data_IF_128234156323
#
_entry.id   IF_128234156323
#
_cell.length_a   1.000
_cell.length_b   1.000
_cell.length_c   1.000
_cell.angle_alpha   90.00
_cell.angle_beta   90.00
_cell.angle_gamma   90.00
#
_symmetry.space_group_name_H-M   'P 1'
#
loop_
_entity.id
_entity.type
_entity.pdbx_description
1 polymer ?
#
# COMPACT_ATOMS: atom_id res chain seq x y z
N UNK A 1 9.77 -16.36 21.82
CA UNK A 1 8.71 -15.55 21.13
C UNK A 1 8.34 -16.03 19.84
N UNK A 2 7.01 -15.99 19.51
CA UNK A 2 6.49 -16.45 18.02
C UNK A 2 5.54 -15.19 17.58
N UNK A 3 6.30 -14.71 16.46
CA UNK A 3 5.57 -13.43 15.77
C UNK A 3 5.30 -13.36 14.47
N UNK A 4 3.95 -13.57 14.31
CA UNK A 4 3.40 -13.15 12.80
C UNK A 4 3.65 -12.14 12.16
N UNK A 5 4.23 -11.70 11.28
CA UNK A 5 4.49 -10.29 10.60
C UNK A 5 3.43 -10.34 9.04
N UNK A 6 3.22 -9.61 8.35
CA UNK A 6 1.97 -9.73 8.13
C UNK A 6 2.14 -8.49 6.47
N UNK A 7 2.08 -8.42 5.22
CA UNK A 7 2.48 -7.24 4.18
C UNK A 7 1.98 -7.52 3.08
N UNK A 8 1.12 -6.65 2.59
CA UNK A 8 0.65 -6.63 0.84
C UNK A 8 1.30 -6.13 0.31
N UNK A 9 2.90 -5.90 0.56
CA UNK A 9 3.43 -4.97 -0.32
C UNK A 9 4.74 -4.50 0.24
N UNK A 10 5.85 -4.05 -0.96
CA UNK A 10 7.15 -3.95 -0.12
C UNK A 10 7.16 -2.83 0.45
N UNK A 11 6.35 -1.33 0.71
CA UNK A 11 6.49 -0.49 1.51
C UNK A 11 6.18 -0.82 2.67
N UNK A 12 4.94 -1.58 3.15
CA UNK A 12 4.28 -2.17 4.22
C UNK A 12 5.17 -3.32 4.67
N UNK A 13 5.72 -3.89 3.99
CA UNK A 13 6.70 -4.84 4.74
C UNK A 13 8.25 -3.89 5.74
N UNK A 14 8.43 -2.65 4.89
CA UNK A 14 9.09 -1.30 5.63
C UNK A 14 8.25 -0.97 6.92
N UNK A 15 7.33 -1.53 6.67
CA UNK A 15 6.50 -0.45 7.90
C UNK A 15 6.24 -1.72 8.96
N UNK A 16 6.28 -2.80 8.77
CA UNK A 16 5.99 -3.67 9.63
C UNK A 16 7.23 -3.83 10.57
N UNK A 17 8.17 -3.83 9.17
CA UNK A 17 9.69 -4.08 9.93
C UNK A 17 10.65 -2.62 10.86
N UNK A 18 9.72 -1.79 11.08
CA UNK A 18 10.28 -0.43 11.55
C UNK A 18 9.11 -0.64 12.73
N UNK A 19 8.24 -0.80 13.07
CA UNK A 19 7.46 -1.05 14.24
C UNK A 19 8.43 -2.17 14.99
N UNK A 20 9.07 -3.48 14.25
CA UNK A 20 9.24 -4.82 14.78
C UNK A 20 10.34 -4.14 15.47
N UNK A 21 11.93 -3.77 15.22
CA UNK A 21 12.94 -3.15 15.50
C UNK A 21 12.68 -2.15 16.52
N UNK A 22 11.67 -1.39 15.98
CA UNK A 22 11.39 -0.49 17.50
C UNK A 22 10.74 -1.36 18.67
N UNK A 23 10.51 -2.14 18.97
CA UNK A 23 10.00 -3.15 20.49
C UNK A 23 11.06 -3.82 20.42
N UNK A 24 12.15 -3.83 19.95
CA UNK A 24 13.32 -4.58 20.20
C UNK A 24 13.57 -5.56 19.49
N UNK A 25 14.78 -6.80 19.37
CA UNK A 25 15.73 -7.28 19.40
C UNK A 25 15.10 -8.48 18.14
N UNK A 26 15.35 -8.38 16.84
CA UNK A 26 15.27 -9.71 16.09
C UNK A 26 15.19 -11.10 16.30
N UNK A 27 16.39 -11.11 17.15
CA UNK A 27 17.10 -12.14 17.08
C UNK A 27 16.70 -13.62 18.17
N UNK A 28 15.97 -12.66 19.12
CA UNK A 28 15.45 -14.10 20.02
C UNK A 28 14.18 -14.67 19.69
N UNK A 29 13.70 -14.24 18.43
CA UNK A 29 12.12 -14.31 18.03
C UNK A 29 12.08 -14.82 17.07
N UNK A 30 11.31 -16.08 16.86
CA UNK A 30 10.80 -17.19 15.80
C UNK A 30 9.88 -16.06 15.47
N UNK A 31 10.13 -15.62 14.09
CA UNK A 31 9.68 -14.10 13.16
C UNK A 31 8.86 -14.91 11.65
N UNK A 32 7.71 -15.34 11.34
CA UNK A 32 6.97 -15.82 10.25
C UNK A 32 6.50 -14.43 9.52
N UNK A 33 6.99 -14.49 8.30
CA UNK A 33 6.40 -13.66 7.31
C UNK A 33 4.77 -14.19 6.72
N UNK A 34 3.54 -13.70 6.49
CA UNK A 34 2.93 -13.59 5.66
C UNK A 34 2.33 -12.47 4.58
N UNK A 35 3.01 -13.31 3.35
CA UNK A 35 2.59 -12.46 2.12
C UNK A 35 1.08 -12.65 1.19
N UNK A 36 0.09 -11.63 1.35
CA UNK A 36 -1.04 -12.29 1.18
C UNK A 36 -1.62 -10.65 0.31
N UNK A 37 -2.30 -10.84 -0.53
CA UNK A 37 -3.52 -9.65 -1.16
C UNK A 37 -2.20 -8.48 -2.20
N UNK A 38 -1.42 -8.93 -2.99
CA UNK A 38 -0.74 -7.61 -3.24
C UNK A 38 -1.63 -7.08 -4.57
N UNK A 39 -2.68 -7.33 -4.65
CA UNK A 39 -3.38 -6.87 -5.73
C UNK A 39 -3.11 -6.15 -6.91
N UNK A 40 -1.75 -7.16 -7.52
CA UNK A 40 -1.21 -6.86 -8.53
C UNK A 40 -1.97 -7.84 -9.60
N UNK A 41 -1.63 -7.60 -11.04
CA UNK A 41 -1.92 -7.84 -12.09
C UNK A 41 -1.81 -9.76 -11.99
N UNK A 42 -2.43 -10.46 -12.41
CA UNK A 42 -2.19 -11.93 -12.48
C UNK A 42 -0.94 -12.27 -12.36
N UNK A 43 -0.39 -11.92 -13.22
CA UNK A 43 1.35 -12.19 -14.48
C UNK A 43 2.41 -12.06 -12.92
N UNK A 44 1.73 -10.56 -11.94
CA UNK A 44 3.27 -10.16 -11.20
C UNK A 44 2.85 -10.88 -9.99
N UNK A 45 1.82 -11.58 -9.36
CA UNK A 45 1.88 -12.00 -8.33
C UNK A 45 3.01 -12.37 -7.95
N UNK A 46 3.64 -13.75 -8.55
CA UNK A 46 4.92 -14.49 -8.16
C UNK A 46 6.40 -13.67 -7.67
N UNK A 47 5.92 -12.91 -8.55
CA UNK A 47 7.64 -12.27 -8.82
C UNK A 47 7.44 -11.08 -7.95
N UNK A 48 6.65 -10.20 -7.44
CA UNK A 48 6.93 -9.36 -6.33
C UNK A 48 6.62 -9.94 -5.05
N UNK A 49 5.86 -11.37 -4.76
CA UNK A 49 5.76 -11.63 -3.75
C UNK A 49 7.83 -12.55 -3.76
N UNK A 50 7.99 -12.64 -4.55
CA UNK A 50 9.47 -13.27 -4.27
C UNK A 50 10.07 -12.07 -4.19
N UNK A 51 10.24 -11.02 -4.43
CA UNK A 51 10.76 -9.64 -4.63
C UNK A 51 10.80 -8.93 -2.99
N UNK A 52 9.31 -9.37 -2.30
CA UNK A 52 9.38 -9.11 -0.89
C UNK A 52 10.05 -9.77 -0.09
N UNK A 53 10.11 -11.31 -0.44
CA UNK A 53 10.61 -12.04 -0.01
C UNK A 53 12.33 -12.39 0.47
N UNK A 54 12.72 -11.81 -0.52
CA UNK A 54 13.91 -11.37 -0.57
C UNK A 54 14.92 -10.07 -0.21
N UNK A 55 13.86 -9.45 0.14
CA UNK A 55 13.81 -8.18 0.92
C UNK A 55 13.17 -8.38 2.54
N UNK A 56 12.76 -8.97 2.47
CA UNK A 56 12.63 -9.84 3.86
C UNK A 56 13.98 -10.53 4.27
N UNK A 57 14.63 -11.68 3.55
CA UNK A 57 15.52 -12.53 4.15
C UNK A 57 16.87 -11.42 4.06
N UNK A 58 16.69 -10.40 3.46
CA UNK A 58 18.32 -9.59 3.60
C UNK A 58 18.09 -8.76 5.01
N UNK A 59 17.09 -8.59 5.92
CA UNK A 59 16.99 -8.14 7.17
C UNK A 59 17.07 -9.25 8.79
N UNK A 60 16.69 -9.88 8.71
CA UNK A 60 16.69 -10.81 9.90
C UNK A 60 16.14 -12.53 8.95
N UNK A 61 16.20 -13.38 9.86
CA UNK A 61 16.48 -14.59 9.66
C UNK A 61 14.38 -14.94 10.00
N UNK A 62 14.00 -15.79 9.05
CA UNK A 62 12.70 -16.18 9.33
C UNK A 62 12.41 -17.59 9.02
N UNK A 63 11.77 -17.72 10.22
CA UNK A 63 11.13 -19.19 10.83
C UNK A 63 10.67 -19.84 8.87
N UNK A 64 10.07 -19.04 8.88
CA UNK A 64 8.77 -19.16 7.61
C UNK A 64 8.36 -17.94 6.45
N UNK A 65 8.81 -18.24 5.40
CA UNK A 65 8.22 -16.48 4.48
C UNK A 65 7.12 -17.40 3.58
N UNK A 66 5.57 -16.94 3.78
CA UNK A 66 4.41 -18.03 3.19
C UNK A 66 4.13 -16.92 2.54
N UNK A 67 4.05 -16.88 0.85
CA UNK A 67 2.32 -16.32 0.58
C UNK A 67 1.15 -16.77 0.53
N UNK A 68 0.31 -16.33 0.81
CA UNK A 68 -1.11 -16.69 0.26
C UNK A 68 -1.61 -16.04 -0.60
N UNK A 69 -1.77 -17.29 -1.86
CA UNK A 69 -2.42 -16.95 -2.82
C UNK A 69 -3.98 -16.25 -2.93
N UNK A 70 -4.09 -15.86 -4.45
CA UNK A 70 -5.37 -15.39 -4.47
C UNK A 70 -6.70 -16.61 -4.37
N UNK A 71 -6.29 -17.24 -4.77
CA UNK A 71 -6.73 -18.86 -5.47
C UNK A 71 -7.22 -19.36 -3.59
N UNK A 72 -5.69 -19.02 -2.68
CA UNK A 72 -6.20 -20.34 -1.76
C UNK A 72 -7.12 -18.80 -0.67
N UNK A 73 -6.55 -17.63 -0.95
CA UNK A 73 -8.06 -16.09 0.18
C UNK A 73 -9.42 -16.73 -0.61
N UNK A 74 -9.77 -16.93 -1.63
CA UNK A 74 -10.76 -16.98 -2.41
C UNK A 74 -11.66 -17.95 -2.33
N UNK A 75 -10.96 -19.28 -2.05
CA UNK A 75 -10.95 -20.89 -2.01
C UNK A 75 -12.04 -20.73 0.08
N UNK A 76 -11.03 -19.86 1.04
CA UNK A 76 -11.37 -20.15 2.09
C UNK A 76 -12.35 -19.16 2.58
N UNK A 77 -12.38 -18.22 1.73
CA UNK A 77 -13.66 -16.71 1.61
C UNK A 77 -14.68 -17.74 1.42
N UNK A 78 -14.92 -18.40 0.34
CA UNK A 78 -16.44 -19.60 -0.04
C UNK A 78 -16.22 -20.38 0.72
N UNK A 79 -15.46 -20.93 1.51
CA UNK A 79 -15.60 -21.82 3.07
C UNK A 79 -16.44 -21.19 4.20
N UNK A 80 -16.47 -20.02 3.97
CA UNK A 80 -16.68 -19.59 5.82
C UNK A 80 -18.01 -20.05 5.99
N UNK A 81 -19.16 -19.51 4.54
CA UNK A 81 -20.43 -20.50 5.18
C UNK A 81 -20.89 -21.59 5.44
N UNK A 82 -20.02 -22.07 5.33
CA UNK A 82 -20.40 -23.64 5.49
C UNK A 82 -19.19 -24.18 6.02
N UNK A 83 -18.43 -24.11 6.81
CA UNK A 83 -17.27 -24.86 7.08
C UNK A 83 -17.38 -24.05 8.81
N UNK A 84 -16.98 -24.66 9.64
CA UNK A 84 -16.92 -25.17 11.02
C UNK A 84 -15.56 -24.13 11.71
N UNK A 85 -15.49 -23.40 12.76
CA UNK A 85 -14.19 -22.44 12.97
C UNK A 85 -12.86 -23.11 12.75
N UNK A 86 -13.04 -24.53 13.77
CA UNK A 86 -11.82 -25.04 13.94
C UNK A 86 -11.42 -25.96 12.86
N UNK A 87 -11.84 -26.27 11.64
CA UNK A 87 -11.52 -26.19 10.30
C UNK A 87 -11.03 -24.91 9.30
N UNK A 88 -11.83 -24.15 9.50
CA UNK A 88 -10.67 -23.07 8.98
C UNK A 88 -9.70 -22.31 9.53
N UNK A 89 -9.75 -22.48 10.79
CA UNK A 89 -8.29 -22.02 11.58
C UNK A 89 -7.35 -22.77 11.10
N UNK A 90 -7.45 -24.21 11.44
CA UNK A 90 -6.61 -25.63 11.13
C UNK A 90 -6.30 -25.24 9.87
N UNK A 91 -6.53 -24.86 8.55
CA UNK A 91 -6.09 -24.77 7.58
C UNK A 91 -5.23 -23.05 7.72
N UNK A 92 -5.64 -22.24 8.00
CA UNK A 92 -4.64 -21.24 8.29
C UNK A 92 -3.51 -21.26 8.81
N UNK A 93 -3.96 -22.59 10.21
CA UNK A 93 -2.32 -22.76 10.71
C UNK A 93 -1.55 -23.45 10.25
N UNK A 94 -2.02 -24.37 8.95
CA UNK A 94 -1.67 -25.65 8.32
C UNK A 94 -0.73 -24.52 7.39
N UNK A 95 -1.22 -23.51 6.77
CA UNK A 95 -0.39 -22.75 5.70
C UNK A 95 0.61 -21.90 6.46
N UNK A 96 0.67 -21.95 7.15
CA UNK A 96 1.74 -20.73 8.53
C UNK A 96 3.03 -22.11 9.07
N UNK A 97 2.29 -23.36 8.66
CA UNK A 97 3.14 -24.43 9.91
C UNK A 97 3.30 -23.61 10.91
N UNK A 98 2.16 -23.05 11.75
CA UNK A 98 2.39 -22.60 13.35
C UNK A 98 0.56 -22.67 13.61
N UNK A 99 0.81 -23.33 15.05
CA UNK A 99 -0.52 -23.35 15.52
C UNK A 99 -0.66 -21.98 16.25
N UNK A 100 0.08 -21.89 17.21
CA UNK A 100 -0.06 -20.47 18.19
C UNK A 100 1.18 -19.48 17.72
N UNK A 101 0.65 -18.14 17.96
CA UNK A 101 1.67 -16.83 17.84
C UNK A 101 1.40 -16.10 19.12
N UNK A 102 2.39 -15.88 19.65
CA UNK A 102 2.19 -14.33 20.76
C UNK A 102 2.13 -13.24 20.27
N UNK A 103 2.74 -12.98 18.89
CA UNK A 103 2.15 -11.49 18.29
C UNK A 103 1.80 -11.26 17.10
N UNK A 104 0.88 -10.59 16.56
CA UNK A 104 0.71 -10.77 15.01
C UNK A 104 0.67 -9.18 14.97
N UNK A 105 1.52 -8.62 13.80
CA UNK A 105 1.81 -7.68 13.26
C UNK A 105 0.80 -7.36 11.97
N UNK A 106 -0.28 -6.40 11.71
CA UNK A 106 -1.01 -5.87 10.81
C UNK A 106 -0.96 -4.60 10.31
N UNK A 107 -1.47 -4.67 9.22
CA UNK A 107 -1.77 -2.76 8.78
C UNK A 107 -3.30 -2.51 8.71
N UNK A 108 -4.33 -3.27 9.58
CA UNK A 108 -5.80 -3.02 9.42
C UNK A 108 -6.01 -4.02 10.21
N UNK A 109 -7.69 -3.99 10.67
CA UNK A 109 -8.27 -5.27 11.27
C UNK A 109 -9.46 -5.45 10.40
N UNK A 110 -9.57 -4.58 9.15
CA UNK A 110 -11.19 -5.16 8.79
C UNK A 110 -10.81 -5.95 7.35
N UNK A 111 -9.65 -6.19 6.78
CA UNK A 111 -9.94 -6.94 5.92
C UNK A 111 -9.91 -8.52 5.57
N UNK A 112 -10.39 -9.15 4.95
CA UNK A 112 -10.79 -10.50 5.10
C UNK A 112 -9.93 -11.02 5.72
N UNK A 113 -8.37 -11.28 5.23
CA UNK A 113 -7.05 -11.77 5.37
C UNK A 113 -6.65 -11.35 6.84
N UNK A 114 -6.90 -10.58 7.22
CA UNK A 114 -6.31 -9.66 8.50
C UNK A 114 -7.24 -10.38 9.35
N UNK A 115 -8.69 -10.39 9.30
CA UNK A 115 -10.00 -10.76 9.73
C UNK A 115 -9.54 -12.33 10.32
N UNK A 116 -9.18 -13.26 9.32
CA UNK A 116 -8.83 -14.32 9.14
C UNK A 116 -7.55 -15.20 10.42
N UNK A 117 -6.35 -13.97 9.84
CA UNK A 117 -5.42 -14.02 11.01
C UNK A 117 -5.68 -14.27 12.09
N UNK A 118 -6.57 -12.69 12.54
CA UNK A 118 -6.41 -12.53 13.76
C UNK A 118 -7.65 -13.54 14.68
N UNK A 119 -8.41 -14.17 13.95
CA UNK A 119 -9.68 -14.85 14.61
C UNK A 119 -8.59 -16.43 14.70
N UNK A 120 -7.78 -16.40 13.83
CA UNK A 120 -6.77 -17.82 13.56
C UNK A 120 -5.73 -18.02 15.27
N UNK A 121 -5.33 -16.57 15.22
CA UNK A 121 -4.88 -16.44 16.60
C UNK A 121 -5.42 -15.28 17.23
N UNK A 122 -6.54 -15.30 18.15
CA UNK A 122 -6.73 -14.84 19.06
C UNK A 122 -6.39 -14.16 20.31
N UNK A 123 -5.08 -14.84 20.43
CA UNK A 123 -4.65 -14.70 22.47
C UNK A 123 -3.51 -13.91 20.99
N UNK A 124 -3.18 -13.54 20.75
CA UNK A 124 -1.97 -13.29 19.93
C UNK A 124 -1.80 -11.32 20.49
N UNK A 125 -0.89 -11.24 21.01
CA UNK A 125 -0.58 -9.88 21.02
C UNK A 125 -0.67 -8.69 19.53
N UNK A 126 -1.69 -8.12 19.74
CA UNK A 126 -1.91 -7.34 18.08
C UNK A 126 -1.63 -6.21 17.82
N UNK A 127 -0.30 -6.21 17.12
CA UNK A 127 0.12 -4.54 16.68
C UNK A 127 -0.37 -4.29 14.92
N UNK A 128 -0.91 -2.98 15.14
CA UNK A 128 -1.08 -2.32 14.20
C UNK A 128 0.19 -1.54 13.64
N UNK A 129 0.70 -1.82 12.18
CA UNK A 129 1.78 -0.82 12.18
C UNK A 129 1.40 0.15 10.73
N UNK A 130 0.41 0.07 10.62
CA UNK A 130 -0.66 0.82 9.50
C UNK A 130 -0.40 0.84 7.96
N UNK A 131 -0.11 1.69 7.12
CA UNK A 131 -0.11 1.33 5.41
C UNK A 131 1.00 2.20 4.97
N UNK A 132 0.87 1.57 4.27
CA UNK A 132 2.33 2.49 3.13
C UNK A 132 3.71 2.47 4.47
N UNK A 133 4.08 3.72 4.82
CA UNK A 133 5.59 3.82 5.52
C UNK A 133 5.10 3.98 7.18
N UNK A 134 3.95 3.86 7.15
CA UNK A 134 3.31 3.23 8.68
C UNK A 134 2.29 4.83 9.07
N UNK A 135 1.08 4.57 8.03
CA UNK A 135 -0.11 5.89 8.12
C UNK A 135 -1.17 4.85 8.47
N UNK A 136 -1.79 6.02 9.68
CA UNK A 136 -3.47 5.49 9.85
C UNK A 136 -4.17 5.74 9.11
N UNK A 137 -4.92 4.42 8.46
CA UNK A 137 -6.54 4.70 8.12
C UNK A 137 -7.70 4.16 8.49
N UNK A 138 -8.27 4.65 8.87
CA UNK A 138 -9.84 4.31 9.73
C UNK A 138 -10.40 3.68 8.34
N UNK A 139 -11.75 2.58 8.93
CA UNK A 139 -12.34 1.79 7.96
C UNK A 139 -13.20 3.24 7.20
N UNK A 140 -13.39 3.90 7.43
CA UNK A 140 -14.59 5.08 6.87
C UNK A 140 -13.48 6.00 5.70
N UNK A 141 -12.53 6.00 5.50
CA UNK A 141 -11.74 6.25 4.90
C UNK A 141 -12.15 6.42 3.28
N UNK A 142 -12.17 7.48 2.68
CA UNK A 142 -12.19 7.69 1.11
C UNK A 142 -12.15 6.28 0.22
N UNK A 143 -10.74 6.55 0.94
CA UNK A 143 -9.44 5.26 -0.18
C UNK A 143 -9.60 4.28 0.27
N UNK A 144 -10.78 3.92 1.21
CA UNK A 144 -11.36 2.51 1.56
C UNK A 144 -12.62 2.48 1.17
N UNK A 145 -13.63 3.12 0.87
CA UNK A 145 -15.07 3.27 0.27
C UNK A 145 -14.69 3.05 -1.27
N UNK A 146 -15.05 1.68 -1.92
CA UNK A 146 -15.96 1.35 -2.81
C UNK A 146 -17.09 2.21 -2.65
N UNK A 147 -17.36 1.88 -4.13
CA UNK A 147 -18.74 2.71 -4.33
C UNK A 147 -19.69 1.55 -3.81
N UNK A 148 -21.51 2.01 -3.51
CA UNK A 148 -22.37 0.92 -3.07
C UNK A 148 -22.65 -0.12 -4.20
N UNK A 149 -22.13 -1.40 -4.43
CA UNK A 149 -22.63 -2.28 -5.34
C UNK A 149 -24.22 -1.74 -5.15
N UNK A 150 -25.01 -1.75 -6.53
CA UNK A 150 -26.31 -0.99 -6.45
C UNK A 150 -27.34 -2.57 -5.87
N UNK A 151 -28.05 -1.97 -4.94
CA UNK A 151 -29.29 -3.26 -4.85
C UNK A 151 -29.82 -3.70 -5.89
N UNK A 152 -29.96 -5.38 -5.89
CA UNK A 152 -30.82 -5.60 -7.06
C UNK A 152 -31.68 -5.02 -7.76
N UNK A 153 -32.11 -4.99 -8.95
CA UNK A 153 -33.31 -4.49 -9.60
C UNK A 153 -33.88 -5.26 -9.69
N UNK A 154 -35.78 -4.65 -9.74
CA UNK A 154 -37.21 -5.02 -9.61
C UNK A 154 -37.53 -5.91 -10.24
N UNK A 155 -36.85 -6.83 -11.19
CA UNK A 155 -36.86 -8.08 -11.94
C UNK A 155 -36.39 -9.09 -10.62
N UNK A 156 -36.00 -9.27 -10.00
CA UNK A 156 -35.60 -10.23 -9.14
C UNK A 156 -36.93 -10.45 -7.65
N UNK A 157 -38.10 -9.99 -8.08
CA UNK A 157 -39.47 -10.10 -7.07
C UNK A 157 -39.60 -11.73 -6.83
N UNK A 158 -38.80 -12.84 -7.36
CA UNK A 158 -39.01 -14.17 -6.82
C UNK A 158 -37.89 -14.73 -5.48
N UNK A 159 -37.56 -13.69 -4.80
CA UNK A 159 -36.56 -13.71 -4.19
C UNK A 159 -36.94 -13.82 -3.24
N UNK A 160 -38.06 -12.89 -2.40
CA UNK A 160 -37.89 -12.45 -1.24
C UNK A 160 -38.50 -13.60 -0.12
N UNK A 161 -39.32 -14.96 -0.84
CA UNK A 161 -39.69 -16.14 0.19
C UNK A 161 -38.23 -17.30 0.28
N UNK A 162 -37.51 -16.67 -0.33
CA UNK A 162 -36.11 -17.75 -0.26
C UNK A 162 -35.08 -16.99 0.26
N UNK A 163 -34.69 -15.78 0.21
CA UNK A 163 -34.24 -15.19 1.71
C UNK A 163 -34.70 -15.22 2.34
N UNK A 164 -35.99 -15.45 3.12
CA UNK A 164 -36.50 -15.58 4.39
C UNK A 164 -36.10 -17.06 4.76
N UNK A 165 -36.17 -17.96 3.82
CA UNK A 165 -35.62 -19.68 3.98
C UNK A 165 -34.35 -19.71 4.08
N UNK A 166 -33.41 -18.88 3.42
CA UNK A 166 -31.68 -18.59 3.74
C UNK A 166 -31.88 -17.99 4.58
N UNK A 167 -31.97 -16.62 4.74
CA UNK A 167 -32.10 -16.18 6.78
C UNK A 167 -32.30 -17.47 7.70
N UNK A 168 -32.97 -18.07 7.72
CA UNK A 168 -33.52 -18.78 8.55
C UNK A 168 -32.74 -19.57 8.79
N UNK A 169 -32.13 -20.20 7.59
CA UNK A 169 -31.29 -21.53 7.35
C UNK A 169 -29.86 -20.52 7.96
N UNK A 170 -29.46 -19.49 7.64
CA UNK A 170 -28.07 -18.95 7.68
C UNK A 170 -28.27 -18.91 9.39
N UNK A 171 -29.49 -18.24 10.03
CA UNK A 171 -29.66 -18.36 11.76
C UNK A 171 -29.14 -19.93 12.07
N UNK A 172 -29.73 -20.96 11.44
CA UNK A 172 -30.20 -22.33 11.67
C UNK A 172 -28.33 -22.65 11.89
N UNK A 173 -27.39 -22.57 10.39
CA UNK A 173 -26.09 -22.58 10.61
C UNK A 173 -25.16 -21.89 11.56
N UNK A 174 -25.44 -21.00 12.21
CA UNK A 174 -24.97 -19.87 12.79
C UNK A 174 -25.06 -20.27 13.76
N UNK A 175 -26.37 -20.82 14.60
CA UNK A 175 -26.40 -21.25 15.94
C UNK A 175 -26.23 -22.84 16.05
N UNK A 176 -25.89 -23.76 14.79
CA UNK A 176 -24.95 -25.08 15.03
C UNK A 176 -23.67 -24.66 14.57
N UNK A 177 -23.28 -23.58 14.77
CA UNK A 177 -21.85 -23.23 14.34
C UNK A 177 -21.25 -24.00 13.06
N UNK A 178 -22.05 -24.20 11.98
CA UNK A 178 -21.37 -24.78 10.97
C UNK A 178 -21.41 -23.80 9.62
N UNK A 179 -21.12 -22.84 10.20
CA UNK A 179 -20.50 -21.08 9.73
C UNK A 179 -19.46 -19.96 10.76
N UNK A 180 -18.23 -19.86 10.06
CA UNK A 180 -17.43 -19.34 10.57
C UNK A 180 -17.73 -17.91 10.43
N UNK A 181 -17.70 -16.94 11.05
CA UNK A 181 -17.67 -15.56 11.33
C UNK A 181 -16.36 -15.12 11.70
N UNK A 182 -15.99 -13.98 11.27
CA UNK A 182 -14.85 -13.74 11.41
C UNK A 182 -14.99 -11.92 11.91
N UNK A 183 -14.69 -11.79 13.05
CA UNK A 183 -14.37 -10.44 13.79
C UNK A 183 -13.13 -9.45 13.53
N UNK A 184 -13.60 -8.44 13.20
CA UNK A 184 -12.49 -7.26 13.60
C UNK A 184 -11.94 -7.18 14.81
N UNK A 185 -10.85 -8.17 15.29
CA UNK A 185 -10.77 -7.45 16.58
C UNK A 185 -9.85 -6.25 16.58
N UNK A 186 -9.95 -5.44 17.82
CA UNK A 186 -8.89 -4.54 18.33
C UNK A 186 -7.95 -4.61 18.26
N UNK A 187 -6.79 -3.44 17.88
CA UNK A 187 -5.02 -3.92 18.08
C UNK A 187 -4.88 -3.75 19.46
N UNK A 188 -3.86 -3.92 19.97
CA UNK A 188 -3.49 -3.49 21.38
C UNK A 188 -3.19 -2.70 21.40
N UNK A 189 -2.11 -2.01 20.64
CA UNK A 189 -1.05 -0.90 20.26
C UNK A 189 -0.89 -0.69 18.31
N UNK A 190 -0.70 0.60 18.47
CA UNK A 190 -0.08 0.82 16.76
C UNK A 190 1.27 1.49 16.85
N UNK A 191 1.82 1.44 16.26
CA UNK A 191 3.24 2.02 15.78
C UNK A 191 3.02 2.79 14.51
N UNK A 192 3.43 3.92 14.72
CA UNK A 192 3.00 5.01 12.80
C UNK A 192 4.06 6.00 13.15
N UNK A 193 4.47 6.15 11.74
CA UNK A 193 5.12 7.31 11.89
C UNK A 193 4.23 8.73 11.33
N UNK A 194 3.63 8.67 10.86
CA UNK A 194 1.98 9.69 10.99
C UNK A 194 0.97 9.30 11.02
N UNK A 195 0.84 9.46 12.60
CA UNK A 195 -0.42 8.81 13.00
C UNK A 195 -1.71 9.81 12.91
N UNK A 196 -1.94 10.80 12.74
CA UNK A 196 -2.86 11.58 12.35
C UNK A 196 -2.90 12.31 11.23
N UNK A 197 -1.86 11.92 10.57
CA UNK A 197 -2.05 13.15 9.35
C UNK A 197 -3.05 13.31 8.33
N UNK A 198 -4.20 12.17 8.48
CA UNK A 198 -5.36 12.50 7.96
C UNK A 198 -6.67 12.89 8.71
N UNK A 199 -6.62 13.43 9.68
CA UNK A 199 -7.39 13.81 10.38
C UNK A 199 -8.20 13.09 11.20
N UNK A 200 -7.46 11.82 11.16
CA UNK A 200 -7.93 10.66 12.07
C UNK A 200 -6.99 10.33 13.20
N UNK A 201 -7.65 10.00 14.84
CA UNK A 201 -6.32 9.11 15.73
C UNK A 201 -6.85 8.09 15.74
N UNK A 202 -5.56 6.85 15.54
CA UNK A 202 -5.98 5.58 15.67
C UNK A 202 -6.77 5.56 17.10
N UNK A 203 -7.64 4.43 16.78
CA UNK A 203 -8.56 3.99 17.94
C UNK A 203 -7.96 3.33 18.98
N UNK A 204 -6.71 3.20 19.18
CA UNK A 204 -5.54 2.28 20.38
C UNK A 204 -4.87 3.36 20.60
N UNK A 205 -4.05 3.19 21.97
CA UNK A 205 -2.60 3.67 22.32
C UNK A 205 -1.59 3.34 20.67
N UNK A 206 -0.90 4.39 20.88
CA UNK A 206 -0.31 4.59 19.65
C UNK A 206 1.38 5.04 19.75
N UNK A 207 2.52 4.55 19.60
CA UNK A 207 3.48 5.68 19.34
C UNK A 207 4.00 5.75 17.87
N UNK A 208 4.68 6.72 17.88
CA UNK A 208 4.83 7.67 16.75
C UNK A 208 6.68 7.38 16.72
N UNK A 209 6.56 6.69 15.74
CA UNK A 209 8.12 6.25 15.21
C UNK A 209 9.23 7.45 14.32
N UNK A 210 10.36 7.55 14.77
CA UNK A 210 10.81 8.87 14.03
C UNK A 210 10.96 8.41 12.66
N UNK A 211 11.08 9.14 12.75
CA UNK A 211 10.96 9.16 10.68
C UNK A 211 12.53 8.96 10.17
N UNK A 212 13.80 9.12 11.23
CA UNK A 212 15.34 8.33 10.91
C UNK A 212 15.67 7.00 11.36
N UNK A 213 14.07 6.72 11.82
CA UNK A 213 13.92 4.89 12.11
C UNK A 213 13.75 4.53 10.26
N UNK A 214 13.03 4.70 10.02
CA UNK A 214 12.53 4.23 8.58
C UNK A 214 13.55 4.83 7.67
N UNK A 215 14.34 6.71 7.36
CA UNK A 215 15.49 6.33 6.77
C UNK A 215 16.95 5.17 6.74
N UNK A 216 17.24 4.44 8.31
CA UNK A 216 18.05 3.86 8.10
C UNK A 216 17.84 2.12 7.67
N UNK A 217 15.90 1.99 7.64
CA UNK A 217 15.78 1.21 6.58
C UNK A 217 16.05 1.08 5.24
N UNK A 218 15.88 2.23 5.15
CA UNK A 218 15.91 2.39 3.44
C UNK A 218 17.30 2.01 3.15
N UNK A 219 17.96 2.92 4.05
CA UNK A 219 19.20 2.67 3.59
C UNK A 219 19.93 1.17 3.10
N UNK A 220 18.89 0.24 4.57
CA UNK A 220 20.38 -1.33 4.33
C UNK A 220 19.22 -1.85 2.76
N UNK A 221 18.35 -1.73 2.78
CA UNK A 221 17.76 -2.08 1.23
C UNK A 221 18.39 -1.57 -0.18
N UNK A 222 19.35 -0.22 0.09
CA UNK A 222 20.12 0.68 -1.33
C UNK A 222 20.99 -0.30 -1.84
N UNK A 223 21.74 -2.07 -1.09
CA UNK A 223 21.84 -2.71 -1.66
C UNK A 223 21.49 -3.60 -3.34
N UNK A 224 20.22 -3.49 -2.97
CA UNK A 224 18.68 -3.40 -3.88
C UNK A 224 18.62 -2.28 -5.25
N UNK A 225 19.82 -1.60 -5.47
CA UNK A 225 19.25 -0.59 -6.41
C UNK A 225 21.01 -0.71 -7.23
N UNK A 226 20.30 -1.10 -8.25
CA UNK A 226 22.23 -1.75 -9.07
C UNK A 226 22.84 0.06 -9.36
N UNK A 227 24.14 -0.25 -9.18
CA UNK A 227 25.00 1.15 -8.92
C UNK A 227 25.37 1.57 -10.53
N UNK A 228 25.68 0.75 -11.80
CA UNK A 228 25.67 1.21 -12.82
C UNK A 228 24.57 1.57 -13.49
N UNK A 229 23.52 1.20 -13.35
CA UNK A 229 21.96 1.74 -13.68
C UNK A 229 22.06 3.14 -12.49
N UNK A 230 22.39 3.96 -11.55
CA UNK A 230 22.22 4.75 -11.04
C UNK A 230 23.22 5.66 -11.21
N UNK A 231 24.65 5.36 -11.69
CA UNK A 231 25.27 5.87 -12.30
C UNK A 231 24.71 6.77 -14.09
N UNK A 232 24.16 5.48 -14.70
CA UNK A 232 23.41 5.86 -15.89
C UNK A 232 22.49 6.97 -15.65
N UNK A 233 21.54 6.99 -14.86
CA UNK A 233 20.43 8.05 -14.56
C UNK A 233 21.08 9.55 -13.98
N UNK A 234 22.61 9.18 -13.14
CA UNK A 234 22.83 10.11 -12.66
C UNK A 234 23.18 11.47 -14.08
N UNK A 235 24.16 10.51 -14.68
CA UNK A 235 24.69 10.96 -16.13
C UNK A 235 23.96 11.94 -17.02
N UNK A 236 22.51 11.25 -17.07
CA UNK A 236 21.27 12.20 -17.46
C UNK A 236 20.90 13.34 -16.94
N UNK A 237 20.57 13.29 -15.31
CA UNK A 237 19.94 13.96 -14.94
C UNK A 237 20.73 15.12 -14.23
N UNK A 238 22.57 14.79 -14.26
CA UNK A 238 23.43 15.87 -13.54
C UNK A 238 22.83 17.40 -13.86
N UNK A 239 22.49 17.93 -15.14
CA UNK A 239 22.82 19.57 -14.70
C UNK A 239 20.66 19.54 -15.66
N UNK A 240 20.02 18.70 -15.29
CA UNK A 240 18.63 19.00 -16.04
C UNK A 240 17.70 19.30 -14.56
N UNK A 241 17.04 19.78 -15.03
CA UNK A 241 15.69 20.03 -13.63
C UNK A 241 14.90 18.50 -13.75
N UNK A 242 14.56 17.96 -12.55
CA UNK A 242 14.15 16.69 -12.89
C UNK A 242 12.37 16.53 -12.47
N UNK A 243 11.52 16.14 -13.07
CA UNK A 243 10.49 15.66 -12.90
C UNK A 243 10.12 14.16 -12.30
N UNK A 244 9.70 14.08 -11.23
CA UNK A 244 9.29 12.89 -10.66
C UNK A 244 7.95 12.26 -10.53
N UNK A 245 7.11 11.43 -11.56
CA UNK A 245 6.00 10.74 -11.39
C UNK A 245 5.66 9.49 -10.64
N UNK A 246 5.17 9.91 -9.91
CA UNK A 246 4.75 8.48 -9.05
C UNK A 246 3.18 8.19 -9.42
N UNK A 247 3.04 6.92 -10.26
CA UNK A 247 1.74 6.49 -10.55
C UNK A 247 1.13 6.06 -9.23
N UNK A 248 -0.34 5.49 -9.83
CA UNK A 248 -1.08 4.43 -9.31
C UNK A 248 -1.86 4.06 -9.48
N UNK A 249 -2.40 2.28 -9.57
CA UNK A 249 -2.86 1.58 -10.10
C UNK A 249 -4.56 2.04 -10.26
N UNK A 250 -4.89 2.58 -10.71
CA UNK A 250 -6.37 3.15 -10.57
C UNK A 250 -7.20 2.31 -11.79
N UNK A 251 -6.75 1.76 -12.72
CA UNK A 251 -7.27 0.91 -13.91
C UNK A 251 -7.31 0.06 -13.75
N UNK A 252 -6.17 -0.98 -12.77
CA UNK A 252 -6.29 -2.23 -12.27
C UNK A 252 -6.74 -2.52 -11.14
N UNK A 253 -7.10 -0.84 -10.12
CA UNK A 253 -8.09 -0.70 -9.38
C UNK A 253 -9.80 -0.56 -10.08
N UNK A 254 -10.30 -0.67 -11.00
CA UNK A 254 -11.35 -0.98 -11.48
C UNK A 254 -12.04 0.78 -11.72
N UNK A 255 -11.34 1.73 -11.08
CA UNK A 255 -11.87 3.39 -11.01
C UNK A 255 -12.34 3.75 -11.99
N UNK A 256 -11.14 3.73 -13.22
CA UNK A 256 -11.17 4.05 -14.27
C UNK A 256 -10.91 3.49 -15.61
N UNK A 257 -11.41 3.81 -16.68
CA UNK A 257 -10.02 2.87 -17.69
C UNK A 257 -9.15 3.42 -17.89
N UNK A 258 -7.77 2.37 -18.34
CA UNK A 258 -6.52 2.48 -18.51
C UNK A 258 -6.23 3.81 -19.81
N UNK A 259 -6.95 3.79 -20.67
CA UNK A 259 -6.70 4.89 -21.66
C UNK A 259 -7.00 6.22 -20.98
N UNK A 260 -7.62 6.20 -20.45
CA UNK A 260 -8.04 7.54 -19.48
C UNK A 260 -7.23 7.62 -18.36
N UNK A 261 -6.75 6.48 -17.76
CA UNK A 261 -5.50 6.91 -16.62
C UNK A 261 -4.14 7.63 -17.45
N UNK A 262 -4.03 6.89 -18.44
CA UNK A 262 -3.13 7.46 -19.43
C UNK A 262 -3.11 8.98 -19.62
N UNK A 263 -4.31 9.66 -20.30
CA UNK A 263 -4.43 10.78 -20.39
C UNK A 263 -4.16 11.85 -19.42
N UNK A 264 -5.02 11.19 -18.20
CA UNK A 264 -5.23 12.05 -16.97
C UNK A 264 -3.87 12.53 -16.38
N UNK A 265 -2.77 11.41 -16.60
CA UNK A 265 -1.24 11.63 -15.84
C UNK A 265 -0.88 12.26 -17.20
N UNK A 266 -0.91 12.50 -18.32
CA UNK A 266 -0.99 13.62 -19.22
C UNK A 266 -1.03 14.69 -19.01
N UNK A 267 -2.27 15.08 -19.18
CA UNK A 267 -2.81 15.90 -18.69
C UNK A 267 -2.39 17.16 -17.52
N UNK A 268 -2.31 16.25 -16.32
CA UNK A 268 -1.76 16.42 -15.20
C UNK A 268 0.09 16.73 -14.99
N UNK A 269 0.82 16.66 -16.20
CA UNK A 269 1.72 16.91 -16.13
C UNK A 269 1.68 18.29 -16.94
N UNK A 270 0.76 18.13 -18.17
CA UNK A 270 0.88 19.25 -19.24
C UNK A 270 0.46 20.54 -18.53
N UNK A 271 -0.80 20.55 -17.38
CA UNK A 271 -1.18 21.71 -16.84
C UNK A 271 -0.16 22.25 -15.52
N UNK A 272 1.12 21.52 -15.28
CA UNK A 272 1.95 22.35 -14.92
C UNK A 272 3.40 23.11 -15.53
N UNK A 273 3.49 24.00 -15.28
CA UNK A 273 4.60 24.80 -15.95
C UNK A 273 5.69 23.98 -15.73
N UNK A 274 6.21 22.81 -17.19
CA UNK A 274 7.52 22.17 -17.16
C UNK A 274 9.15 23.21 -17.32
N UNK A 275 9.68 23.10 -16.79
CA UNK A 275 11.19 23.65 -17.12
C UNK A 275 11.54 23.49 -18.34
N UNK A 276 12.40 23.98 -19.00
CA UNK A 276 13.10 23.48 -20.17
C UNK A 276 13.95 22.59 -20.07
N UNK A 277 14.18 21.52 -21.12
CA UNK A 277 15.57 20.22 -20.63
C UNK A 277 15.12 19.31 -19.59
N UNK A 278 13.94 19.78 -18.75
CA UNK A 278 13.26 18.86 -18.03
C UNK A 278 13.09 17.19 -18.30
N UNK A 279 13.89 16.62 -17.36
CA UNK A 279 13.90 14.71 -17.48
C UNK A 279 12.49 14.24 -16.87
N UNK A 280 11.85 13.62 -17.22
CA UNK A 280 10.87 12.83 -16.56
C UNK A 280 11.14 11.53 -15.72
N UNK A 281 11.22 11.06 -15.36
CA UNK A 281 11.47 9.94 -14.20
C UNK A 281 10.14 9.45 -13.77
N UNK A 282 9.31 8.32 -14.18
CA UNK A 282 8.43 7.54 -13.89
C UNK A 282 8.67 6.58 -13.14
N UNK A 283 7.98 6.46 -11.42
CA UNK A 283 8.16 5.42 -11.10
C UNK A 283 6.67 4.85 -10.92
N UNK A 284 6.70 3.71 -11.67
CA UNK A 284 5.34 2.55 -11.60
C UNK A 284 4.95 2.20 -9.72
N UNK A 285 3.47 2.34 -9.81
CA UNK A 285 3.07 1.35 -8.82
C UNK A 285 3.40 -0.02 -9.03
N UNK A 286 3.56 -0.52 -8.14
CA UNK A 286 4.28 -2.55 -8.07
C UNK A 286 3.22 -3.27 -8.56
N UNK A 287 2.11 -2.45 -9.32
CA UNK A 287 0.71 -2.77 -9.58
C UNK A 287 0.27 -2.50 -10.96
N UNK A 288 0.65 -1.87 -11.40
CA UNK A 288 0.45 -0.98 -12.72
C UNK A 288 0.81 -2.04 -14.07
N UNK A 289 -0.02 -1.83 -14.68
CA UNK A 289 -0.05 -3.04 -16.30
C UNK A 289 1.49 -2.17 -17.01
N UNK A 290 2.08 -3.36 -17.05
CA UNK A 290 3.68 -2.64 -17.83
C UNK A 290 3.86 -1.95 -19.22
N UNK A 291 2.04 -2.40 -19.89
CA UNK A 291 1.53 -1.47 -21.15
C UNK A 291 1.58 -0.07 -21.09
N UNK A 292 0.50 -0.05 -19.78
CA UNK A 292 0.00 1.04 -19.85
C UNK A 292 1.47 2.35 -19.54
N UNK A 293 2.21 1.68 -18.82
CA UNK A 293 3.44 2.56 -18.57
C UNK A 293 4.24 3.07 -19.53
N UNK A 294 4.49 2.30 -20.70
CA UNK A 294 5.16 2.16 -21.99
C UNK A 294 4.41 3.01 -22.91
N UNK A 295 2.69 2.89 -22.66
CA UNK A 295 1.96 4.17 -23.17
C UNK A 295 2.36 5.35 -22.47
N UNK A 296 2.06 5.76 -21.47
CA UNK A 296 2.37 6.88 -20.81
C UNK A 296 3.67 7.64 -21.00
N UNK A 297 5.05 6.82 -21.31
CA UNK A 297 6.36 7.41 -21.97
C UNK A 297 5.76 7.63 -22.73
N UNK A 298 5.75 6.87 -23.99
CA UNK A 298 4.98 7.82 -25.12
C UNK A 298 4.63 8.82 -25.02
N UNK A 299 3.14 8.87 -24.86
CA UNK A 299 2.37 10.33 -24.79
C UNK A 299 3.34 11.25 -23.92
N UNK A 300 4.29 11.20 -22.89
CA UNK A 300 5.18 12.55 -22.48
C UNK A 300 6.37 12.81 -22.94
N UNK A 301 6.83 11.74 -24.28
CA UNK A 301 8.12 12.49 -24.65
C UNK A 301 8.07 13.69 -25.64
N UNK A 302 7.07 14.19 -25.71
CA UNK A 302 7.41 15.63 -26.22
C UNK A 302 7.27 16.34 -25.52
N UNK A 303 6.99 16.37 -23.80
CA UNK A 303 6.79 17.01 -22.71
C UNK A 303 8.32 17.46 -22.32
N UNK A 304 9.18 16.23 -22.32
CA UNK A 304 10.41 16.24 -21.89
C UNK A 304 11.26 15.97 -22.60
N UNK A 305 12.79 16.42 -22.76
CA UNK A 305 13.91 16.16 -22.97
C UNK A 305 13.82 14.32 -22.79
N UNK A 306 13.88 13.88 -22.08
CA UNK A 306 13.96 12.74 -21.79
C UNK A 306 12.68 11.83 -21.29
N UNK A 307 12.49 10.69 -21.04
CA UNK A 307 11.58 9.62 -20.25
C UNK A 307 11.79 8.83 -19.81
N UNK A 308 12.21 8.34 -18.48
CA UNK A 308 13.17 7.30 -17.91
C UNK A 308 11.67 6.71 -16.80
N UNK A 309 12.13 5.05 -17.52
CA UNK A 309 10.81 4.50 -16.68
C UNK A 309 11.42 3.56 -16.01
N UNK A 310 11.47 3.55 -14.39
CA UNK A 310 11.91 2.59 -13.73
C UNK A 310 10.93 1.41 -13.44
N UNK A 311 11.28 0.63 -14.62
CA UNK A 311 10.47 -0.62 -14.68
C UNK A 311 11.31 -1.87 -14.72
N UNK A 312 12.55 -1.72 -14.46
CA UNK A 312 13.83 -2.53 -14.10
C UNK A 312 13.24 -3.48 -13.09
N UNK A 313 13.33 -5.04 -13.34
CA UNK A 313 12.97 -5.83 -12.31
C UNK A 313 13.04 -5.61 -10.71
N UNK A 314 14.07 -5.21 -10.13
CA UNK A 314 14.16 -4.58 -8.58
C UNK A 314 13.24 -3.25 -8.99
N UNK A 315 13.84 -2.63 -9.46
CA UNK A 315 13.57 -0.97 -9.30
C UNK A 315 11.67 -1.19 -9.20
N UNK A 316 11.25 -1.84 -9.89
CA UNK A 316 9.54 -1.83 -10.31
C UNK A 316 8.72 -1.81 -8.78
N UNK A 317 9.73 -3.07 -8.46
CA UNK A 317 8.41 -3.13 -6.70
C UNK A 317 9.30 -2.77 -5.34
N UNK A 318 10.60 -1.93 -6.22
CA UNK A 318 11.14 -1.74 -4.77
C UNK A 318 10.61 0.11 -4.57
N UNK A 319 10.35 0.26 -3.02
CA UNK A 319 9.93 1.57 -2.62
C UNK A 319 10.87 2.97 -3.83
N UNK A 320 10.46 3.85 -3.52
CA UNK A 320 10.78 4.98 -4.88
C UNK A 320 12.14 5.34 -3.75
N UNK A 321 11.89 5.84 -2.17
CA UNK A 321 12.67 6.54 -1.50
C UNK A 321 13.82 5.39 -1.56
N UNK A 322 14.41 4.00 -1.64
CA UNK A 322 15.40 3.53 -1.78
C UNK A 322 15.85 4.08 -2.86
N UNK A 323 15.56 4.22 -4.03
CA UNK A 323 16.50 4.41 -5.34
C UNK A 323 16.16 5.63 -5.12
N UNK A 324 15.40 6.74 -4.45
CA UNK A 324 15.98 8.33 -4.57
C UNK A 324 17.03 8.37 -3.65
N UNK A 325 17.11 7.70 -2.34
CA UNK A 325 18.79 7.69 -1.28
C UNK A 325 19.52 7.16 -2.44
N UNK A 326 19.82 6.43 -3.09
CA UNK A 326 20.91 6.54 -3.64
C UNK A 326 21.28 7.23 -4.90
N UNK A 327 19.87 7.02 -6.01
CA UNK A 327 20.09 8.14 -7.11
C UNK A 327 20.60 10.34 -6.91
N UNK A 328 19.81 10.27 -5.93
CA UNK A 328 19.45 11.52 -5.49
C UNK A 328 20.77 12.30 -4.41
N UNK A 329 21.82 11.41 -3.84
CA UNK A 329 22.57 12.28 -2.61
C UNK A 329 23.23 12.94 -2.84
N UNK A 330 23.35 13.83 -4.29
CA UNK A 330 23.82 15.03 -4.69
C UNK A 330 23.13 15.89 -5.14
N UNK A 331 21.88 16.20 -5.53
CA UNK A 331 21.11 16.34 -5.97
C UNK A 331 19.83 16.89 -5.14
N UNK A 332 20.03 18.14 -5.24
CA UNK A 332 18.66 18.24 -4.06
C UNK A 332 17.76 19.47 -4.54
N UNK A 333 17.86 20.17 -5.77
CA UNK A 333 17.78 21.45 -5.97
C UNK A 333 16.66 20.72 -7.67
N UNK A 334 15.52 21.70 -7.80
CA UNK A 334 15.04 21.45 -9.18
C UNK A 334 14.42 20.34 -9.30
N UNK A 335 14.01 19.71 -8.39
CA UNK A 335 13.01 18.07 -8.29
C UNK A 335 11.76 18.80 -8.15
N UNK A 336 10.69 18.04 -8.60
CA UNK A 336 9.60 18.05 -8.30
C UNK A 336 8.61 16.82 -8.19
N UNK A 337 8.05 16.50 -7.01
CA UNK A 337 7.61 15.14 -7.16
C UNK A 337 5.95 15.50 -7.77
N UNK A 338 5.63 14.70 -8.64
CA UNK A 338 3.75 14.93 -8.72
C UNK A 338 3.43 13.09 -9.06
N UNK A 339 2.29 12.97 -8.07
CA UNK A 339 1.74 11.64 -7.42
C UNK A 339 0.70 12.29 -7.21
N UNK A 340 -0.68 11.30 -7.36
CA UNK A 340 -2.05 11.08 -7.07
C UNK A 340 -2.08 9.94 -5.85
N UNK A 341 -1.84 9.85 -5.41
CA UNK A 341 -1.78 8.97 -4.04
C UNK A 341 -0.97 9.28 -2.87
N UNK A 342 -0.95 8.87 -1.43
CA UNK A 342 0.13 9.41 -0.26
C UNK A 342 1.62 9.14 -0.51
N UNK A 343 2.03 8.73 -1.88
CA UNK A 343 3.54 8.03 -2.17
C UNK A 343 4.71 9.05 -2.22
N UNK A 344 4.36 10.45 -1.93
CA UNK A 344 4.67 11.84 -1.75
C UNK A 344 4.78 12.02 -0.70
N UNK A 345 4.20 11.11 0.77
CA UNK A 345 4.10 12.21 1.98
C UNK A 345 5.54 11.57 2.53
N UNK A 346 6.98 10.11 2.15
CA UNK A 346 7.79 9.66 2.36
C UNK A 346 8.60 10.65 1.93
N UNK A 347 8.54 11.20 0.73
CA UNK A 347 9.64 12.08 0.09
C UNK A 347 9.70 13.55 1.05
N UNK A 348 8.52 13.96 0.92
CA UNK A 348 8.23 15.04 1.34
C UNK A 348 8.60 15.28 3.38
N UNK A 349 8.60 14.12 3.51
CA UNK A 349 9.19 13.70 4.83
C UNK A 349 10.86 13.66 5.07
N UNK A 350 11.09 12.85 4.17
CA UNK A 350 12.58 12.54 4.35
C UNK A 350 13.35 13.70 3.47
N UNK A 351 13.09 14.08 2.89
CA UNK A 351 13.72 14.90 1.61
C UNK A 351 13.92 15.91 1.76
N UNK A 352 12.20 16.40 1.75
CA UNK A 352 12.03 17.93 1.79
C UNK A 352 11.60 18.42 0.28
N UNK A 353 10.91 17.32 -0.20
CA UNK A 353 10.53 17.48 -2.01
C UNK A 353 9.02 18.16 -2.31
N UNK A 354 9.07 19.42 -3.45
CA UNK A 354 8.37 20.11 -3.44
C UNK A 354 7.30 18.91 -4.30
N UNK A 355 5.82 19.16 -4.08
CA UNK A 355 4.67 17.78 -4.28
C UNK A 355 3.59 18.85 -5.40
N UNK A 356 3.31 17.71 -6.20
CA UNK A 356 1.95 18.00 -6.86
C UNK A 356 1.31 17.14 -6.76
N UNK A 357 0.18 17.27 -6.57
CA UNK A 357 -1.03 15.94 -5.53
C UNK A 357 -2.07 16.18 -6.05
N UNK A 358 -2.40 14.96 -7.16
CA UNK A 358 -3.80 15.38 -7.13
C UNK A 358 -4.19 15.02 -9.13
N UNK A 359 -5.35 15.10 -9.49
CA UNK A 359 -5.51 14.72 -11.32
C UNK A 359 -6.30 16.50 -10.76
N UNK A 360 -6.68 16.90 -9.64
CA UNK A 360 -7.61 18.06 -9.97
C UNK A 360 -9.35 17.25 -10.09
N UNK A 361 -10.00 18.47 -9.45
CA UNK A 361 -11.54 18.08 -9.87
C UNK A 361 -12.38 17.71 -11.82
N UNK A 362 -11.53 18.41 -12.56
CA UNK A 362 -11.77 18.52 -13.48
C UNK A 362 -11.61 17.32 -14.67
N UNK A 363 -10.55 16.64 -14.18
CA UNK A 363 -9.52 15.84 -14.60
C UNK A 363 -9.99 14.59 -13.88
N UNK A 364 -10.74 14.58 -12.67
CA UNK A 364 -11.28 13.42 -12.06
C UNK A 364 -12.43 12.85 -12.50
N UNK A 365 -13.27 14.72 -12.73
CA UNK A 365 -15.11 14.17 -12.87
C UNK A 365 -14.49 13.67 -14.78
N UNK A 366 -14.24 13.72 -15.74
CA UNK A 366 -13.73 13.66 -16.90
C UNK A 366 -13.54 11.78 -16.82
N UNK A 367 -12.26 11.71 -16.41
CA UNK A 367 -11.40 10.47 -16.90
C UNK A 367 -12.22 9.21 -15.68
N UNK A 368 -12.53 9.71 -14.48
CA UNK A 368 -13.09 8.31 -13.29
C UNK A 368 -14.38 8.10 -13.54
N UNK A 369 -14.84 6.95 -13.51
CA UNK A 369 -16.87 6.19 -13.51
C UNK A 369 -16.90 7.18 -11.94
N UNK A 370 -18.76 7.34 -12.86
CA UNK A 370 -18.88 8.69 -11.91
C UNK A 370 -19.38 8.55 -10.27
N UNK A 371 -19.42 6.60 -9.94
CA UNK A 371 -19.28 6.31 -8.84
C UNK A 371 -18.14 6.43 -7.59
N UNK A 372 -16.98 6.86 -8.45
CA UNK A 372 -15.53 7.05 -7.85
C UNK A 372 -15.44 8.55 -7.54
N UNK A 373 -16.09 9.42 -8.51
CA UNK A 373 -15.69 10.87 -9.15
C UNK A 373 -15.61 11.66 -7.33
N UNK A 374 -16.41 11.66 -6.85
CA UNK A 374 -16.93 11.84 -5.22
C UNK A 374 -15.86 11.37 -4.17
N UNK A 375 -15.71 10.22 -4.13
CA UNK A 375 -14.44 9.63 -3.05
C UNK A 375 -13.19 9.90 -3.22
N UNK A 376 -12.80 10.29 -4.46
CA UNK A 376 -11.39 10.35 -5.15
C UNK A 376 -11.50 12.08 -5.12
N UNK A 377 -12.49 12.99 -5.02
CA UNK A 377 -12.02 14.31 -4.69
C UNK A 377 -11.97 14.43 -3.39
N UNK A 378 -12.84 13.23 -2.61
CA UNK A 378 -12.67 14.00 -1.28
C UNK A 378 -11.17 13.11 -0.74
N UNK A 379 -10.91 12.32 -1.07
CA UNK A 379 -9.14 11.50 -1.13
C UNK A 379 -8.08 12.85 -1.77
N UNK A 380 -8.23 13.35 -2.58
CA UNK A 380 -7.34 14.54 -3.10
C UNK A 380 -7.41 16.08 -1.93
N UNK A 381 -8.70 16.12 -1.76
CA UNK A 381 -8.59 16.60 -0.53
C UNK A 381 -7.98 16.70 0.30
N UNK A 382 -7.98 15.59 1.22
CA UNK A 382 -7.41 14.72 2.24
C UNK A 382 -5.76 14.89 1.88
N UNK A 383 -5.68 14.51 0.89
CA UNK A 383 -4.01 14.47 0.82
C UNK A 383 -3.04 15.72 0.52
N UNK A 384 -4.09 16.90 -0.02
CA UNK A 384 -3.54 18.37 0.05
C UNK A 384 -3.48 19.07 1.47
N UNK A 385 -4.60 18.26 2.53
CA UNK A 385 -4.12 18.36 3.99
C UNK A 385 -3.46 17.90 4.60
N UNK A 386 -3.06 16.75 4.45
CA UNK A 386 -1.62 15.97 4.56
C UNK A 386 -0.73 16.70 4.20
N UNK A 387 -0.46 16.86 3.30
CA UNK A 387 0.86 17.86 2.63
C UNK A 387 1.13 19.22 3.11
N UNK A 388 -0.09 20.05 3.82
CA UNK A 388 -0.20 21.24 4.59
C UNK A 388 0.24 20.78 6.14
N UNK A 389 -0.31 19.85 6.78
CA UNK A 389 -0.23 19.63 8.34
C UNK A 389 1.49 19.05 7.94
N UNK A 390 2.21 18.19 7.03
CA UNK A 390 3.47 18.25 7.11
C UNK A 390 4.72 18.94 6.49
N UNK A 391 4.30 19.88 5.85
CA UNK A 391 5.01 21.40 5.91
C UNK A 391 4.74 21.80 7.28
N UNK A 392 3.68 22.11 7.33
CA UNK A 392 3.48 23.07 8.94
C UNK A 392 4.33 22.47 10.04
N UNK A 393 4.48 20.95 10.05
CA UNK A 393 4.54 20.22 11.39
C UNK A 393 6.56 20.07 11.24
N UNK A 394 6.98 20.27 10.02
CA UNK A 394 8.70 20.28 9.54
C UNK A 394 9.35 22.01 10.12
N UNK A 395 8.67 23.08 9.27
CA UNK A 395 8.75 24.70 9.15
C UNK A 395 9.02 24.69 10.97
N UNK A 396 7.84 24.36 12.14
CA UNK A 396 7.93 24.37 13.54
C UNK A 396 8.89 23.81 13.97
N UNK A 397 9.65 22.95 13.47
CA UNK A 397 10.91 22.01 14.15
C UNK A 397 11.87 22.78 13.72
N UNK A 398 11.71 23.72 12.73
CA UNK A 398 13.37 24.44 11.86
C UNK A 398 13.43 25.42 13.39
N UNK A 399 12.39 25.83 13.68
CA UNK A 399 12.46 27.31 14.59
C UNK A 399 13.13 27.12 16.06
N UNK A 400 13.46 25.64 16.46
CA UNK A 400 13.89 24.83 17.13
C UNK A 400 15.20 24.55 17.38
N UNK A 401 15.86 24.98 16.44
CA UNK A 401 17.06 24.29 16.33
C UNK A 401 17.91 25.75 15.71
#
# INVERSE_FOLDING_TARGET
>A
MKRIITCQGSIQLIAALSALLHRGQLRDSQNYLVIYELYAPEQQHYEFATFIEKMARSICEWEEIVYLTPDQLNAIGHKLDSTRPAQIYNQVHRWLGLDRADEIYLCRNWQLTNQLLLNAYPSAYRVCYGDGIGLYFSEHSAVVRRPFTPPPTRDQIFDWTWWKLRSLWHRIRERLKLKTKLYSLPFDIGYFVLPDIFGETPPMPSVKLAPVQLLKLFERFTSFVDDDRVAEIQSIIQDSPVSILLTSNFSEGERLPQAREIHAYYEFLSSHSIPPDSVLIIKPHPRDDPNKIKELQKLCSHLYREVILLTDSNLFFLPFEIFFLKAFTQKKQNIRIFAVSSAFLSLQLLFDLPSFIGFGADLTTQSFYPDFVDARLEHEQTLHEACYRLQSALNSQQDVL
#
